data_IF_559642308324
#
_entry.id   IF_559642308324
#
_cell.length_a   1.000
_cell.length_b   1.000
_cell.length_c   1.000
_cell.angle_alpha   90.00
_cell.angle_beta   90.00
_cell.angle_gamma   90.00
#
_symmetry.space_group_name_H-M   'P 1'
#
loop_
_entity.id
_entity.type
_entity.pdbx_description
1 polymer ?
#
# COMPACT_ATOMS: atom_id res chain seq x y z
N UNK A 1 19.64 7.39 -11.38
CA UNK A 1 18.36 6.92 -11.43
C UNK A 1 17.41 5.84 -10.69
N UNK A 2 17.25 6.04 -9.72
CA UNK A 2 16.79 4.39 -8.83
C UNK A 2 14.88 4.36 -9.30
N UNK A 3 15.00 2.63 -9.46
CA UNK A 3 13.85 2.47 -9.95
C UNK A 3 13.12 1.36 -8.62
N UNK A 4 12.19 1.90 -8.48
CA UNK A 4 11.20 0.48 -7.15
C UNK A 4 10.17 0.18 -7.66
N UNK A 5 10.00 -0.82 -7.47
CA UNK A 5 8.92 -1.33 -8.27
C UNK A 5 7.46 -2.68 -6.82
N UNK A 6 6.57 -2.35 -7.14
CA UNK A 6 5.77 -3.55 -6.39
C UNK A 6 6.25 -4.42 -6.84
N UNK A 7 6.14 -5.99 -5.80
CA UNK A 7 6.32 -6.99 -6.27
C UNK A 7 5.85 -7.89 -4.57
N UNK A 8 5.91 -9.10 -4.73
CA UNK A 8 5.61 -9.93 -3.74
C UNK A 8 6.75 -10.03 -2.52
N UNK A 9 8.12 -9.42 -2.79
CA UNK A 9 8.86 -8.92 -1.62
C UNK A 9 8.80 -8.15 -0.82
N UNK A 10 8.11 -7.17 -1.52
CA UNK A 10 7.12 -5.86 -0.50
C UNK A 10 6.25 -6.16 0.25
N UNK A 11 5.32 -7.53 0.54
CA UNK A 11 4.73 -7.61 1.30
C UNK A 11 5.23 -8.11 2.88
N UNK A 12 6.04 -8.70 2.86
CA UNK A 12 6.80 -9.43 3.93
C UNK A 12 7.02 -7.48 5.15
N UNK A 13 7.93 -6.74 4.52
CA UNK A 13 7.84 -5.67 5.04
C UNK A 13 6.88 -5.04 5.32
N UNK A 14 5.81 -4.81 4.01
CA UNK A 14 4.64 -4.11 4.48
C UNK A 14 3.76 -4.89 6.32
N UNK A 15 4.13 -6.89 5.91
CA UNK A 15 3.36 -6.94 7.28
C UNK A 15 3.85 -6.82 8.18
N UNK A 16 4.98 -6.95 8.54
CA UNK A 16 5.55 -6.03 9.50
C UNK A 16 5.23 -4.41 10.28
N UNK A 17 5.61 -3.75 9.30
CA UNK A 17 5.09 -2.37 9.20
C UNK A 17 3.75 -1.93 10.22
N UNK A 18 2.87 -3.34 9.12
CA UNK A 18 1.01 -3.34 9.61
C UNK A 18 1.11 -3.38 10.94
N UNK A 19 2.15 -4.84 11.77
CA UNK A 19 2.65 -5.32 12.83
C UNK A 19 2.84 -4.16 14.04
N UNK A 20 3.79 -3.39 13.22
CA UNK A 20 4.35 -2.29 14.18
C UNK A 20 3.04 -1.36 14.74
N UNK A 21 2.10 -1.43 13.84
CA UNK A 21 1.20 -0.51 14.12
C UNK A 21 0.05 -0.80 15.00
N UNK A 22 0.00 -2.29 15.10
CA UNK A 22 -0.47 -2.52 16.11
C UNK A 22 -2.08 -2.87 15.55
N UNK A 23 -2.12 -3.44 14.00
CA UNK A 23 -3.07 -3.95 13.18
C UNK A 23 -3.29 -5.50 13.61
N UNK A 24 -4.43 -6.20 13.24
CA UNK A 24 -4.36 -7.03 13.19
C UNK A 24 -4.36 -7.80 11.52
N UNK A 25 -3.87 -8.89 11.11
CA UNK A 25 -4.08 -8.98 9.68
C UNK A 25 -4.12 -10.49 10.15
N UNK A 26 -5.64 -11.34 8.90
CA UNK A 26 -5.49 -12.78 8.70
C UNK A 26 -6.47 -12.93 7.44
N UNK A 27 -6.38 -13.71 7.44
CA UNK A 27 -7.34 -14.48 6.03
C UNK A 27 -8.65 -15.59 6.77
N UNK A 28 -9.11 -15.64 6.15
CA UNK A 28 -10.75 -16.31 5.98
C UNK A 28 -10.59 -17.69 5.94
N UNK A 29 -10.81 -18.98 5.95
CA UNK A 29 -10.61 -19.72 5.23
C UNK A 29 -11.85 -20.25 4.01
N UNK A 30 -13.03 -19.93 3.99
CA UNK A 30 -14.30 -19.88 2.85
C UNK A 30 -14.00 -18.89 1.95
N UNK A 31 -13.05 -17.76 1.85
CA UNK A 31 -13.32 -16.96 1.09
C UNK A 31 -12.18 -17.89 -0.16
N UNK A 32 -12.91 -17.48 -1.67
CA UNK A 32 -12.55 -18.45 -2.83
C UNK A 32 -11.34 -17.63 -3.35
N UNK A 33 -11.39 -16.09 -2.94
CA UNK A 33 -10.19 -15.14 -3.38
C UNK A 33 -9.60 -15.41 -2.22
N UNK A 34 -7.84 -15.66 -2.05
CA UNK A 34 -6.89 -14.94 -1.14
C UNK A 34 -7.38 -13.74 -0.64
N UNK A 35 -8.14 -13.30 0.05
CA UNK A 35 -8.51 -12.06 0.99
C UNK A 35 -7.82 -11.59 2.55
N UNK A 36 -7.08 -11.12 2.32
CA UNK A 36 -6.52 -9.76 3.45
C UNK A 36 -7.28 -9.44 4.75
N UNK A 37 -7.53 -9.27 5.67
CA UNK A 37 -8.41 -8.55 6.46
C UNK A 37 -7.40 -8.02 7.86
N UNK A 38 -8.03 -6.32 7.62
CA UNK A 38 -6.82 -5.58 8.21
C UNK A 38 -7.76 -5.22 9.07
N UNK A 39 -8.32 -5.59 11.08
CA UNK A 39 -8.51 -4.72 11.83
C UNK A 39 -7.44 -4.04 13.34
N UNK A 40 -8.30 -2.90 13.59
CA UNK A 40 -7.82 -2.28 14.60
C UNK A 40 -8.71 -1.47 15.27
N UNK A 41 -9.06 -2.09 16.56
CA UNK A 41 -10.21 -1.20 17.47
C UNK A 41 -11.70 -1.61 16.37
N UNK A 42 -12.20 -0.49 16.23
CA UNK A 42 -13.42 -0.41 15.62
C UNK A 42 -13.03 -0.42 13.63
N UNK A 43 -12.00 -0.17 13.39
CA UNK A 43 -11.85 0.14 12.13
C UNK A 43 -11.85 -1.89 11.45
N UNK A 44 -11.89 -1.74 10.89
CA UNK A 44 -11.98 -3.11 9.63
C UNK A 44 -12.40 -3.09 8.62
N UNK A 45 -11.40 -3.80 7.40
CA UNK A 45 -11.63 -3.65 6.12
C UNK A 45 -11.04 -4.98 5.79
N UNK A 46 -11.15 -5.09 4.07
CA UNK A 46 -10.63 -6.34 3.61
C UNK A 46 -9.91 -5.71 2.16
N UNK A 47 -9.26 -6.47 1.83
CA UNK A 47 -8.16 -6.10 0.99
C UNK A 47 -6.93 -7.06 -0.08
N UNK A 48 -6.66 -7.08 -1.49
CA UNK A 48 -5.63 -8.33 -1.78
C UNK A 48 -4.31 -8.28 -2.12
N UNK A 49 -3.85 -7.28 -0.92
CA UNK A 49 -2.64 -7.67 -0.72
C UNK A 49 -2.22 -7.08 0.48
N UNK A 50 -1.43 -7.44 1.14
CA UNK A 50 -0.11 -6.54 2.49
C UNK A 50 -0.24 -4.84 1.88
N UNK A 51 0.48 -4.29 0.29
CA UNK A 51 1.14 -3.38 0.28
C UNK A 51 -0.05 -1.87 0.17
N UNK A 52 -1.26 -3.02 -0.05
CA UNK A 52 -2.53 -2.07 -0.20
C UNK A 52 -2.91 -1.69 1.43
N UNK A 53 -3.22 -2.65 1.64
CA UNK A 53 -3.61 -2.71 3.37
C UNK A 53 -2.56 -1.95 4.25
N UNK A 54 -1.33 -1.68 4.38
CA UNK A 54 -0.24 -0.55 4.65
C UNK A 54 -0.46 0.34 4.43
N UNK A 55 -0.93 1.15 3.21
CA UNK A 55 -1.20 2.25 2.86
C UNK A 55 -2.68 2.57 3.49
N UNK A 56 -3.99 2.20 3.08
CA UNK A 56 -5.16 1.84 4.03
C UNK A 56 -4.66 1.88 5.63
N UNK A 57 -4.13 1.32 6.50
CA UNK A 57 -3.68 1.66 7.81
C UNK A 57 -2.92 3.08 7.99
N UNK A 58 -2.21 3.79 7.50
CA UNK A 58 -1.16 4.79 7.35
C UNK A 58 -2.71 6.02 7.23
N UNK A 59 -3.56 5.78 5.58
CA UNK A 59 -4.64 6.74 6.24
C UNK A 59 -5.83 6.80 7.36
N UNK A 60 -5.94 5.34 7.71
CA UNK A 60 -6.95 5.42 8.78
C UNK A 60 -6.09 5.80 10.14
N UNK A 61 -5.01 5.69 10.20
CA UNK A 61 -3.96 6.86 11.63
C UNK A 61 -3.92 8.54 11.66
N UNK A 62 -4.06 8.79 10.23
CA UNK A 62 -3.75 9.88 9.91
C UNK A 62 -5.48 11.08 9.83
N UNK A 63 -6.27 10.31 10.12
CA UNK A 63 -7.96 11.13 9.68
C UNK A 63 -7.81 11.95 9.15
N UNK A 64 -7.38 11.44 7.57
CA UNK A 64 -7.68 12.67 6.19
C UNK A 64 -8.66 12.71 5.80
N UNK A 65 -9.91 13.19 6.27
CA UNK A 65 -11.18 13.41 5.72
C UNK A 65 -11.23 14.38 3.86
N UNK A 66 -11.42 13.26 2.92
CA UNK A 66 -11.85 14.21 2.08
C UNK A 66 -12.24 15.58 2.16
N UNK A 67 -12.69 16.61 1.16
CA UNK A 67 -13.57 17.74 0.76
C UNK A 67 -14.43 17.13 0.45
N UNK A 68 -15.97 17.06 0.60
CA UNK A 68 -16.99 16.59 0.34
C UNK A 68 -17.24 16.45 -1.41
N UNK A 69 -16.81 17.34 -1.90
CA UNK A 69 -16.33 17.59 -3.45
C UNK A 69 -15.90 16.74 -4.00
N UNK A 70 -14.87 15.92 -3.31
CA UNK A 70 -14.25 14.80 -4.15
C UNK A 70 -14.94 13.74 -3.85
N UNK A 71 -15.75 13.13 -3.35
CA UNK A 71 -16.18 12.04 -3.14
C UNK A 71 -17.18 11.70 -4.64
N UNK A 72 -17.96 12.54 -5.47
CA UNK A 72 -18.15 11.77 -6.27
C UNK A 72 -17.56 11.78 -7.67
N UNK A 73 -16.27 12.04 -7.26
CA UNK A 73 -15.53 11.47 -9.05
C UNK A 73 -14.40 10.27 -8.62
N UNK A 74 -14.43 9.55 -7.64
CA UNK A 74 -13.58 8.36 -7.30
C UNK A 74 -14.43 7.11 -6.66
N UNK A 75 -13.74 6.17 -7.76
CA UNK A 75 -14.79 4.68 -7.40
C UNK A 75 -14.50 3.77 -5.96
N UNK A 76 -13.33 4.26 -5.52
CA UNK A 76 -13.18 3.78 -4.16
C UNK A 76 -12.48 5.15 -3.44
N UNK A 77 -12.94 5.65 -2.38
CA UNK A 77 -12.66 6.96 -1.20
C UNK A 77 -11.49 6.58 -0.24
N UNK A 78 -10.16 5.31 -0.75
CA UNK A 78 -9.27 4.94 -0.17
C UNK A 78 -7.93 5.69 -1.74
N UNK A 79 -8.50 5.84 -2.91
CA UNK A 79 -7.32 5.59 -3.90
C UNK A 79 -7.38 7.22 -4.00
N UNK A 80 -8.63 8.46 -3.86
CA UNK A 80 -8.20 9.65 -3.45
C UNK A 80 -7.62 10.07 -2.84
N UNK A 81 -7.89 9.50 -1.42
CA UNK A 81 -6.88 9.90 -0.21
C UNK A 81 -5.50 9.59 -0.43
N UNK A 82 -5.30 8.21 -1.06
CA UNK A 82 -3.39 7.96 -1.47
C UNK A 82 -3.10 8.80 -2.20
N UNK A 83 -3.78 9.25 -3.44
CA UNK A 83 -3.25 10.70 -4.30
C UNK A 83 -3.27 11.69 -4.20
N UNK A 84 -3.67 12.11 -2.46
CA UNK A 84 -3.26 13.39 -1.71
C UNK A 84 -2.25 13.25 -0.88
N UNK A 85 -1.90 12.09 0.07
CA UNK A 85 -1.20 11.93 0.62
C UNK A 85 0.42 11.43 0.09
N UNK A 86 0.34 11.11 -1.58
CA UNK A 86 1.65 10.94 -2.56
C UNK A 86 1.96 12.34 -3.10
N UNK A 87 0.98 13.23 -2.98
CA UNK A 87 1.44 14.62 -3.69
C UNK A 87 1.57 15.12 -2.36
N UNK A 88 1.29 15.30 -0.60
CA UNK A 88 2.16 15.94 -0.04
C UNK A 88 3.39 15.78 -0.07
N UNK A 89 3.96 14.19 0.00
CA UNK A 89 4.70 13.80 -0.05
C UNK A 89 5.75 14.14 -1.12
N UNK A 90 5.01 15.17 -1.76
CA UNK A 90 6.03 16.24 -3.06
C UNK A 90 6.20 15.04 -4.08
N UNK A 91 5.67 13.88 -3.85
CA UNK A 91 5.66 13.20 -5.18
C UNK A 91 4.75 13.91 -6.78
N UNK A 92 5.66 14.04 -7.80
CA UNK A 92 4.83 13.78 -8.81
C UNK A 92 4.02 12.43 -9.63
N UNK A 93 3.08 12.23 -9.76
CA UNK A 93 2.06 11.43 -10.20
C UNK A 93 1.55 11.02 -11.67
N UNK A 94 1.76 9.99 -12.51
CA UNK A 94 1.51 9.85 -13.66
C UNK A 94 0.76 8.32 -13.83
N UNK A 95 0.17 8.06 -14.94
CA UNK A 95 0.00 6.79 -15.34
C UNK A 95 0.41 6.26 -16.40
N UNK A 96 0.90 4.66 -16.72
CA UNK A 96 1.70 4.28 -18.16
C UNK A 96 1.23 3.09 -17.90
N UNK A 97 1.02 2.79 -19.29
CA UNK A 97 1.38 1.10 -19.74
C UNK A 97 2.60 0.46 -20.18
N UNK A 98 3.27 1.20 -20.03
CA UNK A 98 5.03 0.50 -20.02
C UNK A 98 5.19 -0.69 -19.70
N UNK A 99 4.60 -0.70 -18.34
CA UNK A 99 5.65 -2.24 -17.52
C UNK A 99 4.35 -2.82 -17.28
N UNK A 100 3.18 -3.28 -17.59
CA UNK A 100 1.49 -3.95 -17.34
C UNK A 100 1.55 -4.70 -18.76
N UNK A 101 1.63 -5.74 -18.76
CA UNK A 101 1.28 -6.68 -19.83
C UNK A 101 -0.34 -6.73 -20.10
N UNK A 102 -1.26 -5.95 -19.30
CA UNK A 102 -2.60 -6.43 -19.14
C UNK A 102 -3.22 -4.77 -18.93
N UNK A 103 -2.60 -4.11 -18.63
CA UNK A 103 -3.27 -2.85 -17.63
C UNK A 103 -2.20 -1.41 -17.40
N UNK A 104 -2.69 -0.33 -16.94
CA UNK A 104 -1.82 0.60 -16.32
C UNK A 104 -1.40 -0.22 -15.50
N UNK A 105 0.02 0.88 -15.33
CA UNK A 105 0.63 1.23 -13.61
C UNK A 105 0.71 2.42 -13.11
N UNK A 106 0.16 2.99 -12.06
CA UNK A 106 0.83 4.01 -11.28
C UNK A 106 2.39 4.25 -11.00
N UNK A 107 2.96 5.45 -11.55
CA UNK A 107 4.01 5.63 -11.35
C UNK A 107 3.87 7.54 -10.76
N UNK A 108 5.03 7.11 -9.45
CA UNK A 108 5.40 8.17 -8.42
C UNK A 108 6.84 8.54 -8.64
N UNK A 109 7.02 10.12 -9.08
CA UNK A 109 8.45 10.32 -9.28
C UNK A 109 8.41 11.52 -8.01
N UNK A 110 10.14 11.20 -7.53
CA UNK A 110 10.37 12.44 -6.29
C UNK A 110 12.15 12.28 -6.17
N UNK A 111 12.47 13.33 -7.09
CA UNK A 111 14.31 13.66 -7.20
C UNK A 111 14.60 12.65 -8.26
N UNK A 112 15.64 11.80 -7.87
CA UNK A 112 16.27 10.94 -8.59
C UNK A 112 15.36 9.10 -8.35
N UNK A 113 14.57 9.17 -7.24
CA UNK A 113 13.69 8.33 -7.03
C UNK A 113 12.08 7.85 -8.45
N UNK A 114 12.15 6.97 -8.91
CA UNK A 114 11.13 6.07 -9.23
C UNK A 114 10.32 5.30 -9.19
N UNK A 115 9.03 5.20 -8.93
CA UNK A 115 8.52 4.28 -8.07
C UNK A 115 7.03 3.84 -9.18
N UNK A 116 6.86 2.05 -9.28
CA UNK A 116 5.93 1.88 -9.85
C UNK A 116 5.00 1.00 -9.14
N UNK A 117 3.31 1.00 -9.53
CA UNK A 117 2.90 0.07 -8.41
C UNK A 117 1.53 -0.35 -9.49
N UNK A 118 0.95 -1.13 -9.12
CA UNK A 118 -0.99 -1.55 -10.25
C UNK A 118 -1.52 -0.98 -9.81
N UNK A 119 -1.27 0.05 -8.58
CA UNK A 119 -2.59 0.99 -7.93
C UNK A 119 -1.72 1.65 -7.12
N UNK A 120 -2.76 3.06 -7.10
CA UNK A 120 -2.77 3.62 -6.41
C UNK A 120 -1.83 3.95 -4.95
N UNK A 121 -3.21 2.68 -4.36
CA UNK A 121 -2.67 2.52 -2.91
C UNK A 121 -1.51 1.41 -2.76
N UNK A 122 -1.09 0.89 -3.60
CA UNK A 122 -0.05 -0.07 -3.72
C UNK A 122 1.31 0.89 -4.10
N UNK A 123 0.90 2.19 -4.96
CA UNK A 123 2.46 3.32 -4.54
C UNK A 123 2.51 3.88 -3.29
N UNK A 124 1.43 4.11 -2.52
CA UNK A 124 1.45 4.90 -1.34
C UNK A 124 1.99 4.00 -0.43
N UNK A 125 1.85 2.84 -0.67
CA UNK A 125 2.46 1.41 0.33
C UNK A 125 4.34 1.39 0.22
N UNK A 126 4.28 1.51 -1.35
CA UNK A 126 5.46 1.44 -1.80
C UNK A 126 6.34 2.97 -1.30
N UNK A 127 5.73 4.09 -1.21
CA UNK A 127 6.51 4.97 -0.64
C UNK A 127 7.22 4.74 0.66
N UNK A 128 5.62 4.76 1.79
CA UNK A 128 5.78 4.34 3.06
C UNK A 128 6.85 3.60 3.26
N UNK A 129 7.01 2.40 2.66
CA UNK A 129 7.75 1.45 3.14
C UNK A 129 9.53 1.81 3.01
N UNK A 130 9.36 2.61 1.54
CA UNK A 130 11.12 2.88 1.32
C UNK A 130 11.06 4.19 1.87
N UNK A 131 10.14 4.79 2.30
CA UNK A 131 10.54 5.95 3.82
C UNK A 131 10.90 5.37 5.17
N UNK A 132 10.21 4.01 5.10
CA UNK A 132 10.38 3.37 6.85
C UNK A 132 12.03 2.86 6.65
N UNK A 133 12.41 2.27 5.58
CA UNK A 133 13.40 0.95 5.37
C UNK A 133 14.63 1.61 4.73
N UNK A 134 14.38 3.08 3.68
CA UNK A 134 15.38 3.46 2.49
C UNK A 134 15.59 2.74 1.63
N UNK A 135 16.44 2.99 0.49
CA UNK A 135 16.80 2.60 -0.34
C UNK A 135 17.04 0.75 -0.37
N UNK A 136 17.70 0.42 0.41
CA UNK A 136 18.00 -0.70 0.95
C UNK A 136 16.74 -1.94 1.64
N UNK A 137 15.66 -1.59 1.34
CA UNK A 137 14.40 -2.02 2.26
C UNK A 137 14.37 -3.24 1.87
N UNK A 138 15.08 -3.88 0.72
CA UNK A 138 15.15 -5.68 0.50
C UNK A 138 15.94 -6.16 1.06
N UNK A 139 17.16 -5.50 1.70
CA UNK A 139 17.79 -6.59 2.29
C UNK A 139 18.04 -5.96 3.89
N UNK A 140 16.63 -5.62 4.03
CA UNK A 140 16.46 -5.16 5.89
C UNK A 140 16.33 -6.81 6.43
N UNK A 141 17.03 -6.67 7.51
CA UNK A 141 16.63 -7.94 8.60
C UNK A 141 15.22 -7.81 9.28
N UNK A 142 14.37 -8.47 8.13
CA UNK A 142 13.37 -8.41 9.33
C UNK A 142 12.74 -10.32 9.24
N UNK A 143 11.68 -10.62 10.53
CA UNK A 143 10.90 -11.40 10.69
C UNK A 143 10.29 -12.11 9.69
N UNK A 144 10.01 -13.47 9.22
CA UNK A 144 9.07 -13.42 7.98
C UNK A 144 7.79 -14.16 8.67
N UNK A 145 7.09 -12.91 7.95
CA UNK A 145 6.03 -12.60 8.57
C UNK A 145 4.63 -13.47 7.52
N UNK A 146 4.74 -13.63 6.60
CA UNK A 146 4.01 -13.90 4.89
C UNK A 146 3.15 -15.61 5.40
N UNK A 147 4.18 -16.20 6.09
CA UNK A 147 3.83 -17.72 6.00
C UNK A 147 3.02 -17.42 7.30
N UNK A 148 3.06 -16.57 8.35
CA UNK A 148 2.30 -16.54 9.62
C UNK A 148 1.21 -15.92 9.71
N UNK A 149 0.87 -15.75 8.61
CA UNK A 149 -0.67 -14.82 9.01
C UNK A 149 -1.82 -15.70 9.22
N UNK A 150 -2.11 -15.63 10.39
CA UNK A 150 -3.37 -16.62 10.74
C UNK A 150 -4.36 -16.75 9.78
N UNK A 151 -5.07 -17.91 9.82
CA UNK A 151 -5.68 -17.93 8.84
C UNK A 151 -6.97 -18.52 9.85
N UNK A 152 -8.31 -17.90 10.12
CA UNK A 152 -9.78 -18.36 10.74
C UNK A 152 -10.85 -19.09 10.11
#
# INVERSE_FOLDING_TARGET
MFRITDAMNTYNSAIYMIYTKQYKLYTLKDDEDYIFYLEKENFKIAGNDPLSLLAISYINENDMQLPKEQHDLLVNQFDAIAINFILQKKFRINVTSAYSSNGYDWVGKKKDQIYYAGSVLKLLGLILLVECFGRNWQSVNIPLYLNDIPEF
#
